data_IF_524405594188
#
_entry.id   IF_524405594188
#
_cell.length_a   1.000
_cell.length_b   1.000
_cell.length_c   1.000
_cell.angle_alpha   90.00
_cell.angle_beta   90.00
_cell.angle_gamma   90.00
#
_symmetry.space_group_name_H-M   'P 1'
#
loop_
_entity.id
_entity.type
_entity.pdbx_description
1 polymer ?
#
# COMPACT_ATOMS: atom_id res chain seq x y z
N UNK A 1 9.54 11.05 -4.43
CA UNK A 1 10.60 10.81 -5.27
C UNK A 1 10.18 10.54 -6.38
N UNK A 2 10.71 10.45 -7.86
CA UNK A 2 10.65 10.00 -8.84
C UNK A 2 11.39 9.78 -9.65
N UNK A 3 11.76 8.28 -9.86
CA UNK A 3 12.89 7.41 -10.58
C UNK A 3 14.02 7.93 -11.21
N UNK A 4 14.93 8.51 -11.16
CA UNK A 4 15.88 8.61 -12.08
C UNK A 4 16.26 7.59 -13.00
N UNK A 5 16.74 8.37 -14.57
CA UNK A 5 16.99 7.19 -15.41
C UNK A 5 17.78 5.91 -15.28
N UNK A 6 19.18 6.60 -14.72
CA UNK A 6 19.82 5.52 -14.23
C UNK A 6 19.32 4.49 -12.93
N UNK A 7 17.84 4.60 -12.40
CA UNK A 7 17.81 3.52 -11.66
C UNK A 7 16.58 2.55 -12.21
N UNK A 8 16.59 2.79 -13.80
CA UNK A 8 15.33 2.01 -14.45
C UNK A 8 15.63 0.74 -14.61
N UNK A 9 17.37 0.45 -14.80
CA UNK A 9 17.49 -0.97 -15.59
C UNK A 9 18.09 -1.64 -14.54
N UNK A 10 17.64 -1.16 -12.85
CA UNK A 10 18.66 -1.99 -11.85
C UNK A 10 17.87 -2.28 -10.93
N UNK A 11 16.54 -1.55 -11.36
CA UNK A 11 15.32 -1.87 -9.85
C UNK A 11 14.23 -2.81 -10.83
N UNK A 12 14.14 -4.18 -10.35
CA UNK A 12 12.85 -5.47 -10.83
C UNK A 12 12.10 -4.77 -10.26
N UNK A 13 11.46 -4.12 -9.35
CA UNK A 13 10.09 -4.01 -8.61
C UNK A 13 10.29 -2.38 -7.32
N UNK A 14 9.02 -1.91 -7.74
CA UNK A 14 8.96 -0.68 -6.58
C UNK A 14 8.20 -1.02 -6.14
N UNK A 15 7.94 -0.93 -4.88
CA UNK A 15 6.97 -0.63 -3.89
C UNK A 15 6.64 0.65 -3.34
N UNK A 16 5.72 1.70 -4.08
CA UNK A 16 5.23 2.96 -3.79
C UNK A 16 4.41 2.78 -2.64
N UNK A 17 4.52 3.54 -1.61
CA UNK A 17 3.20 3.58 -0.40
C UNK A 17 2.94 4.92 0.04
N UNK A 18 1.66 5.42 -0.42
CA UNK A 18 1.14 6.68 -0.68
C UNK A 18 0.94 6.60 0.64
N UNK A 19 0.69 7.73 1.55
CA UNK A 19 0.40 7.64 3.05
C UNK A 19 -1.33 8.16 3.03
N UNK A 20 -1.92 7.40 3.82
CA UNK A 20 -3.29 7.59 3.52
C UNK A 20 -3.83 8.65 4.74
N UNK A 21 -5.08 9.62 5.33
CA UNK A 21 -5.39 10.21 6.08
C UNK A 21 -5.06 10.01 7.40
N UNK A 22 -5.33 8.68 7.60
CA UNK A 22 -5.48 7.76 9.23
C UNK A 22 -4.01 7.21 9.07
N UNK A 23 -2.86 8.06 8.48
CA UNK A 23 -1.25 7.22 8.78
C UNK A 23 -0.52 8.29 10.13
N UNK A 24 -1.72 9.72 10.21
CA UNK A 24 -0.83 10.91 10.59
C UNK A 24 -0.19 11.54 9.89
N UNK A 25 0.07 11.31 8.66
CA UNK A 25 0.91 11.91 8.34
C UNK A 25 0.26 13.51 8.04
N UNK A 26 0.98 14.81 8.02
CA UNK A 26 1.15 16.07 7.25
C UNK A 26 0.57 15.77 5.51
N UNK A 27 -0.58 16.73 5.07
CA UNK A 27 -1.37 16.32 4.13
C UNK A 27 -0.43 16.67 2.75
N UNK A 28 0.64 17.58 2.79
CA UNK A 28 1.71 17.92 1.63
C UNK A 28 2.68 16.58 1.34
N UNK A 29 2.99 15.96 2.77
CA UNK A 29 3.42 14.09 2.82
C UNK A 29 2.95 12.98 2.34
N UNK A 30 1.33 13.19 1.85
CA UNK A 30 0.73 11.77 1.94
C UNK A 30 0.72 11.43 0.35
N UNK A 31 0.67 12.60 -0.26
CA UNK A 31 0.26 12.50 -1.95
C UNK A 31 1.26 13.32 -2.66
N UNK A 32 1.65 13.01 -3.71
CA UNK A 32 3.15 13.30 -4.93
C UNK A 32 2.49 12.65 -6.31
N UNK A 33 1.62 13.94 -6.71
CA UNK A 33 0.93 13.35 -8.14
C UNK A 33 1.83 12.86 -8.83
N UNK A 34 2.71 13.94 -9.53
CA UNK A 34 3.67 13.67 -10.15
C UNK A 34 4.61 12.34 -9.96
N UNK A 35 4.81 11.99 -8.83
CA UNK A 35 5.43 10.84 -8.40
C UNK A 35 4.03 9.27 -8.79
N UNK A 36 3.32 9.27 -8.08
CA UNK A 36 1.99 8.57 -8.39
C UNK A 36 1.85 8.03 -9.76
N UNK A 37 1.68 9.43 -10.71
CA UNK A 37 1.54 9.41 -11.93
C UNK A 37 2.99 8.38 -13.18
N UNK A 38 4.42 8.86 -12.65
CA UNK A 38 5.22 8.19 -12.95
C UNK A 38 5.33 6.51 -13.20
N UNK A 39 4.94 5.77 -11.65
CA UNK A 39 4.96 5.05 -11.18
C UNK A 39 3.72 4.04 -11.79
N UNK A 40 2.57 5.20 -11.83
CA UNK A 40 1.50 4.39 -12.21
C UNK A 40 1.35 3.69 -13.75
N UNK A 41 2.20 4.10 -14.82
CA UNK A 41 3.26 3.88 -16.00
C UNK A 41 3.67 2.53 -16.23
N UNK A 42 4.60 2.42 -14.99
CA UNK A 42 5.53 1.48 -14.62
C UNK A 42 5.21 -0.38 -14.40
N UNK A 43 5.03 -1.07 -15.11
CA UNK A 43 4.48 -2.16 -14.93
C UNK A 43 5.12 -3.24 -13.63
N UNK A 44 6.35 -2.59 -13.18
CA UNK A 44 7.01 -3.19 -12.10
C UNK A 44 6.80 -2.58 -10.99
N UNK A 45 5.91 -1.44 -10.97
CA UNK A 45 5.58 -0.79 -9.61
C UNK A 45 4.30 -0.91 -9.29
N UNK A 46 4.71 -1.44 -8.12
CA UNK A 46 3.52 -1.68 -7.00
C UNK A 46 3.16 -0.77 -5.68
N UNK A 47 1.24 -0.73 -5.61
CA UNK A 47 0.81 0.95 -4.42
C UNK A 47 0.44 -0.03 -3.52
N UNK A 48 1.25 0.03 -2.44
CA UNK A 48 1.03 -0.79 -1.00
C UNK A 48 0.39 0.39 0.13
N UNK A 49 -1.05 0.18 0.22
CA UNK A 49 -1.25 1.13 1.50
C UNK A 49 -1.62 0.33 2.86
N UNK A 50 -1.14 1.23 3.64
CA UNK A 50 -1.76 1.02 4.82
C UNK A 50 -3.40 0.92 5.37
N UNK A 51 -3.39 0.20 5.83
CA UNK A 51 -5.20 -0.16 5.90
C UNK A 51 -5.46 0.01 7.80
N UNK A 52 -6.06 1.26 8.20
CA UNK A 52 -6.06 1.12 9.92
C UNK A 52 -7.59 0.80 10.17
N UNK A 53 -8.53 1.81 8.91
CA UNK A 53 -10.02 1.70 9.15
C UNK A 53 -10.58 0.96 8.21
N UNK A 54 -11.89 0.90 7.98
CA UNK A 54 -12.43 0.49 6.69
C UNK A 54 -12.69 1.99 5.62
N UNK A 55 -13.00 3.54 6.51
CA UNK A 55 -12.86 3.73 5.57
C UNK A 55 -11.96 4.31 5.02
N UNK A 56 -10.65 3.81 5.42
CA UNK A 56 -9.64 3.79 4.39
C UNK A 56 -9.67 3.86 2.92
N UNK A 57 -10.60 2.28 2.44
CA UNK A 57 -10.47 1.97 1.52
C UNK A 57 -11.29 2.77 0.65
N UNK A 58 -12.14 3.83 0.88
CA UNK A 58 -12.96 4.67 0.14
C UNK A 58 -11.91 5.85 -0.31
N UNK A 59 -10.76 6.37 0.12
CA UNK A 59 -9.88 6.50 -0.24
C UNK A 59 -8.52 6.03 -0.98
N UNK A 60 -8.49 5.00 -0.94
CA UNK A 60 -7.89 4.14 -1.38
C UNK A 60 -8.31 3.90 -2.76
N UNK A 61 -9.47 4.04 -3.14
CA UNK A 61 -10.55 3.72 -4.73
C UNK A 61 -10.54 4.95 -5.13
N UNK A 62 -10.85 6.12 -4.61
CA UNK A 62 -10.40 7.70 -4.87
C UNK A 62 -8.90 7.92 -5.33
N UNK A 63 -7.84 7.14 -5.11
CA UNK A 63 -6.36 7.49 -5.01
C UNK A 63 -6.22 6.62 -6.82
N UNK A 64 -6.76 5.39 -6.35
CA UNK A 64 -6.60 4.34 -7.72
C UNK A 64 -7.18 5.03 -9.19
N UNK A 65 -8.67 5.56 -8.77
CA UNK A 65 -8.95 6.02 -9.80
C UNK A 65 -8.64 7.01 -10.66
N UNK A 66 -8.48 7.91 -9.50
CA UNK A 66 -7.41 9.10 -9.55
C UNK A 66 -6.34 9.28 -10.63
N UNK A 67 -5.52 8.34 -10.38
CA UNK A 67 -4.44 8.00 -10.97
C UNK A 67 -4.34 6.63 -11.93
N UNK A 68 -5.14 6.37 -11.57
CA UNK A 68 -5.58 5.00 -12.98
C UNK A 68 -4.36 3.70 -12.85
N UNK A 69 -4.24 3.35 -10.77
CA UNK A 69 -3.26 2.15 -10.67
C UNK A 69 -3.99 1.03 -10.63
N UNK A 70 -3.76 0.16 -12.15
CA UNK A 70 -3.97 -1.28 -11.96
C UNK A 70 -4.35 -2.02 -10.95
N UNK A 71 -6.02 -2.44 -10.64
CA UNK A 71 -6.20 -2.93 -9.06
C UNK A 71 -5.24 -3.76 -9.14
N UNK A 72 -4.40 -5.03 -9.91
CA UNK A 72 -3.84 -5.77 -9.65
C UNK A 72 -2.14 -5.79 -8.99
N UNK A 73 -2.03 -4.43 -9.08
CA UNK A 73 -0.61 -3.69 -8.80
C UNK A 73 -0.79 -3.07 -7.26
N UNK A 74 -2.44 -3.05 -7.05
CA UNK A 74 -2.70 -2.44 -5.25
C UNK A 74 -2.57 -3.38 -4.16
N UNK A 75 -1.81 -2.98 -3.45
CA UNK A 75 -1.65 -4.12 -2.21
C UNK A 75 -2.52 -3.49 -0.63
N UNK A 76 -3.28 -4.09 -0.13
CA UNK A 76 -4.10 -3.75 0.83
C UNK A 76 -3.16 -4.79 2.08
N UNK A 77 -2.42 -3.58 3.09
CA UNK A 77 -1.76 -4.21 3.81
C UNK A 77 -2.65 -3.83 5.05
N UNK A 78 -2.73 -4.57 6.40
CA UNK A 78 -3.24 -4.07 8.15
C UNK A 78 -2.11 -3.47 8.59
N UNK A 79 -2.97 -2.30 9.30
CA UNK A 79 -2.36 -1.99 10.53
C UNK A 79 -1.85 -2.53 11.33
N UNK A 80 -0.95 -2.88 11.90
CA UNK A 80 -0.77 -3.48 13.71
C UNK A 80 0.86 -3.98 13.52
N UNK A 81 0.61 -4.46 14.96
CA UNK A 81 1.98 -4.74 15.85
C UNK A 81 1.92 -5.77 16.38
N UNK A 82 0.82 -6.18 16.81
CA UNK A 82 0.83 -8.10 17.19
C UNK A 82 -0.19 -8.82 16.46
N UNK A 83 0.27 -9.88 16.43
CA UNK A 83 -0.87 -11.16 15.48
C UNK A 83 -2.54 -10.63 15.54
N UNK A 84 -2.69 -10.57 16.94
CA UNK A 84 -4.31 -10.67 17.33
C UNK A 84 -4.59 -8.96 16.50
N UNK A 85 -4.13 -7.67 16.37
CA UNK A 85 -4.35 -6.56 16.11
C UNK A 85 -4.68 -7.25 14.44
N UNK A 86 -3.27 -7.73 14.07
CA UNK A 86 -3.58 -8.26 12.90
C UNK A 86 -4.80 -8.78 11.89
N UNK A 87 -5.03 -9.99 12.97
CA UNK A 87 -6.12 -11.02 13.16
C UNK A 87 -7.34 -10.29 12.43
N UNK A 88 -7.26 -9.42 13.38
CA UNK A 88 -8.68 -8.40 13.71
C UNK A 88 -8.83 -7.52 12.36
N UNK A 89 -8.16 -7.46 11.36
CA UNK A 89 -8.37 -6.55 10.46
C UNK A 89 -8.30 -7.27 9.23
N UNK A 90 -7.30 -8.52 9.25
CA UNK A 90 -7.09 -9.93 7.69
C UNK A 90 -8.54 -10.25 7.15
N UNK A 91 -9.70 -10.32 8.09
CA UNK A 91 -10.57 -10.89 8.25
C UNK A 91 -11.22 -10.61 7.07
N UNK A 92 -12.04 -8.61 7.53
CA UNK A 92 -12.37 -7.72 6.61
C UNK A 92 -12.00 -7.55 5.38
N UNK A 93 -10.54 -7.13 5.58
CA UNK A 93 -9.28 -6.77 4.64
C UNK A 93 -9.56 -7.64 3.22
N UNK A 94 -9.56 -9.14 3.61
CA UNK A 94 -9.32 -9.77 2.70
C UNK A 94 -10.57 -10.08 1.62
N UNK A 95 -11.85 -10.00 2.31
CA UNK A 95 -12.67 -9.88 1.56
C UNK A 95 -13.03 -8.65 0.90
N UNK A 96 -12.30 -7.06 1.25
CA UNK A 96 -12.61 -5.76 0.33
C UNK A 96 -11.55 -6.39 -0.30
N UNK A 97 -10.35 -7.03 -0.50
CA UNK A 97 -9.53 -6.89 -1.61
C UNK A 97 -10.16 -7.83 -2.52
N UNK A 98 -10.73 -9.30 -2.29
CA UNK A 98 -11.54 -9.50 -3.33
C UNK A 98 -12.08 -9.26 -4.10
N UNK A 99 -13.40 -8.16 -3.17
CA UNK A 99 -14.47 -7.39 -3.82
C UNK A 99 -13.80 -6.43 -4.50
N UNK A 100 -12.70 -5.72 -4.35
CA UNK A 100 -12.24 -4.57 -5.43
C UNK A 100 -10.92 -5.04 -6.28
N UNK A 101 -11.09 -6.62 -6.62
CA UNK A 101 -9.99 -6.53 -7.14
C UNK A 101 -8.53 -6.43 -6.74
N UNK A 102 -8.26 -5.89 -5.58
CA UNK A 102 -6.68 -5.24 -5.31
C UNK A 102 -6.20 -6.89 -4.25
N UNK A 103 -4.87 -6.38 -4.21
CA UNK A 103 -4.11 -7.88 -3.64
C UNK A 103 -3.65 -7.86 -2.23
N UNK A 104 -4.02 -8.44 -1.22
CA UNK A 104 -3.43 -8.62 -0.05
C UNK A 104 -2.06 -8.62 0.43
N UNK A 105 -1.73 -8.51 1.01
CA UNK A 105 -0.06 -8.18 1.52
C UNK A 105 -0.12 -8.00 3.30
N UNK A 106 0.25 -8.67 4.23
CA UNK A 106 0.05 -9.44 5.64
C UNK A 106 1.52 -8.78 6.26
N UNK A 107 1.50 -8.36 7.00
CA UNK A 107 2.77 -8.03 8.06
C UNK A 107 3.49 -9.41 8.49
N UNK A 108 3.65 -10.14 7.42
CA UNK A 108 4.14 -11.71 7.46
C UNK A 108 5.10 -11.53 9.12
N UNK A 109 6.11 -10.81 8.63
CA UNK A 109 7.36 -10.65 10.30
C UNK A 109 6.59 -10.45 11.46
N UNK A 110 5.68 -9.94 11.59
CA UNK A 110 4.76 -9.49 12.73
C UNK A 110 4.24 -11.18 13.13
N UNK A 111 3.63 -11.76 12.04
CA UNK A 111 3.20 -12.89 12.46
C UNK A 111 4.19 -14.00 12.88
N UNK A 112 5.30 -13.92 12.28
CA UNK A 112 6.35 -15.21 12.58
C UNK A 112 7.08 -14.24 13.82
N UNK A 113 7.50 -13.34 14.12
CA UNK A 113 8.56 -13.32 14.99
C UNK A 113 8.11 -11.53 16.36
N UNK A 114 6.36 -11.51 15.90
CA UNK A 114 6.04 -10.37 16.35
C UNK A 114 6.68 -8.89 15.82
N UNK A 115 6.62 -7.80 16.53
CA UNK A 115 7.38 -6.50 16.79
C UNK A 115 8.90 -6.30 17.15
N UNK A 116 9.66 -7.54 16.86
CA UNK A 116 10.96 -7.92 17.07
C UNK A 116 11.44 -7.07 15.74
N UNK A 117 12.86 -6.20 15.99
CA UNK A 117 13.41 -5.53 15.50
C UNK A 117 14.79 -6.27 14.82
N UNK A 118 15.17 -6.13 13.38
CA UNK A 118 16.18 -6.63 12.52
C UNK A 118 15.84 -8.64 12.49
N UNK A 119 14.44 -8.73 12.48
CA UNK A 119 14.16 -9.84 11.66
C UNK A 119 13.25 -10.34 10.53
#
# INVERSE_FOLDING_TARGET
MIPQPAMLSHIGQWNVSPKLRTSGNPEEQREVPLALETFALMANAYFKFVVSVESDLDEICALSDRYSLAPERVLLMPEGRTPDSLARKNSWLTEACVRLGFRFATRLHILLWGDERGR
#
